data_IF_735984549443
#
_entry.id   IF_735984549443
#
_cell.length_a   1.000
_cell.length_b   1.000
_cell.length_c   1.000
_cell.angle_alpha   90.00
_cell.angle_beta   90.00
_cell.angle_gamma   90.00
#
_symmetry.space_group_name_H-M   'P 1'
#
loop_
_entity.id
_entity.type
_entity.pdbx_description
1 polymer ?
#
# COMPACT_ATOMS: atom_id res chain seq x y z
N UNK A 1 -16.40 4.04 17.24
CA UNK A 1 -14.80 4.40 15.90
C UNK A 1 -14.20 3.82 16.56
N UNK A 2 -13.10 3.32 15.54
CA UNK A 2 -11.50 2.87 15.96
C UNK A 2 -10.77 4.09 16.45
N UNK A 3 -10.15 4.35 17.78
CA UNK A 3 -9.70 5.73 18.00
C UNK A 3 -8.45 5.40 17.02
N UNK A 4 -7.96 6.87 16.51
CA UNK A 4 -7.27 6.67 15.38
C UNK A 4 -5.41 7.58 16.30
N UNK A 5 -5.15 7.20 16.27
CA UNK A 5 -3.69 7.20 16.80
C UNK A 5 -3.22 8.83 16.89
N UNK A 6 -2.45 9.19 17.78
CA UNK A 6 -2.50 10.73 17.54
C UNK A 6 -1.14 10.67 16.09
N UNK A 7 -1.88 12.27 15.50
CA UNK A 7 -0.75 12.41 14.42
C UNK A 7 -1.06 13.81 14.35
N UNK A 8 -0.11 14.51 13.69
CA UNK A 8 -0.05 16.03 13.57
C UNK A 8 -1.86 16.07 13.33
N UNK A 9 -1.89 17.51 13.81
CA UNK A 9 -3.05 18.20 13.22
C UNK A 9 -3.55 18.53 11.79
N UNK A 10 -2.54 18.85 10.85
CA UNK A 10 -2.45 19.48 9.95
C UNK A 10 -3.03 17.78 8.95
N UNK A 11 -1.99 16.98 9.32
CA UNK A 11 -2.12 15.64 8.73
C UNK A 11 -3.42 15.07 8.81
N UNK A 12 -3.91 15.00 9.79
CA UNK A 12 -4.92 14.98 10.19
C UNK A 12 -6.62 15.62 8.94
N UNK A 13 -5.93 16.70 9.67
CA UNK A 13 -6.93 17.40 8.46
C UNK A 13 -7.09 17.10 6.68
N UNK A 14 -5.82 16.20 6.13
CA UNK A 14 -5.43 15.59 4.90
C UNK A 14 -6.09 14.18 5.03
N UNK A 15 -5.66 13.68 6.06
CA UNK A 15 -6.35 12.28 6.32
C UNK A 15 -7.75 12.24 5.97
N UNK A 16 -8.86 13.42 7.20
CA UNK A 16 -10.02 12.96 7.28
C UNK A 16 -10.89 14.23 6.44
N UNK A 17 -10.59 14.99 5.85
CA UNK A 17 -11.20 15.74 4.56
C UNK A 17 -10.96 15.21 3.22
N UNK A 18 -9.31 14.52 3.35
CA UNK A 18 -9.39 14.46 1.48
C UNK A 18 -9.93 13.05 0.95
N UNK A 19 -9.40 12.80 -0.06
CA UNK A 19 -10.12 11.92 -0.97
C UNK A 19 -10.43 10.65 -0.48
N UNK A 20 -9.10 10.06 0.35
CA UNK A 20 -9.48 8.94 1.33
C UNK A 20 -9.66 8.23 2.90
N UNK A 21 -10.72 9.72 2.78
CA UNK A 21 -11.36 10.01 4.35
C UNK A 21 -11.94 8.65 4.53
N UNK A 22 -13.33 8.33 3.33
CA UNK A 22 -13.89 7.27 3.80
C UNK A 22 -13.14 5.71 3.97
N UNK A 23 -11.96 5.26 3.72
CA UNK A 23 -11.21 4.34 3.84
C UNK A 23 -10.09 4.28 5.09
N UNK A 24 -10.21 5.50 5.79
CA UNK A 24 -9.54 5.70 6.96
C UNK A 24 -10.15 4.73 7.97
N UNK A 25 -11.61 4.38 8.13
CA UNK A 25 -11.78 3.63 9.65
C UNK A 25 -11.34 2.21 9.07
N UNK A 26 -11.66 1.86 7.85
CA UNK A 26 -11.05 0.64 7.56
C UNK A 26 -9.59 0.39 7.44
N UNK A 27 -8.53 1.02 6.70
CA UNK A 27 -7.50 1.11 7.23
C UNK A 27 -6.80 1.08 8.68
N UNK A 28 -7.31 1.72 9.37
CA UNK A 28 -6.95 1.67 11.20
C UNK A 28 -6.91 0.83 11.63
N UNK A 29 -8.51 -0.01 11.27
CA UNK A 29 -8.78 -1.51 11.78
C UNK A 29 -8.12 -2.56 11.28
N UNK A 30 -7.28 -2.46 10.13
CA UNK A 30 -6.25 -2.80 9.19
C UNK A 30 -5.39 -3.35 10.24
N UNK A 31 -4.91 -1.77 10.73
CA UNK A 31 -3.22 -1.96 11.21
C UNK A 31 -3.33 -2.73 12.91
N UNK A 32 -4.83 -2.17 13.42
CA UNK A 32 -5.06 -3.42 14.63
C UNK A 32 -5.04 -4.29 14.38
N UNK A 33 -5.56 -4.79 13.71
CA UNK A 33 -5.76 -6.48 13.31
C UNK A 33 -4.25 -7.09 13.09
N UNK A 34 -3.66 -6.33 12.50
CA UNK A 34 -2.18 -6.29 12.65
C UNK A 34 -1.47 -6.85 13.29
N UNK A 35 -1.83 -6.05 14.70
CA UNK A 35 -1.18 -6.28 15.54
C UNK A 35 -0.12 -4.65 15.60
N UNK A 36 -0.19 -3.83 14.73
CA UNK A 36 1.17 -3.06 14.71
C UNK A 36 1.05 -1.91 15.62
N UNK A 37 2.40 -1.59 16.11
CA UNK A 37 2.53 -0.67 17.35
C UNK A 37 2.05 0.61 17.12
N UNK A 38 1.94 1.48 18.07
CA UNK A 38 1.04 2.96 17.84
C UNK A 38 1.78 3.37 16.82
N UNK A 39 3.47 3.69 16.96
CA UNK A 39 4.11 4.93 16.30
C UNK A 39 4.48 4.10 15.19
N UNK A 40 4.25 2.68 14.52
CA UNK A 40 4.06 2.65 13.36
C UNK A 40 2.60 2.93 12.73
N UNK A 41 2.01 2.91 13.48
CA UNK A 41 0.37 2.85 12.81
C UNK A 41 0.44 4.67 12.81
N UNK A 42 0.53 5.68 13.70
CA UNK A 42 1.24 6.92 13.47
C UNK A 42 1.70 7.33 12.51
N UNK A 43 3.01 6.63 11.87
CA UNK A 43 4.03 7.03 11.15
C UNK A 43 3.39 6.48 9.35
N UNK A 44 2.50 5.28 9.49
CA UNK A 44 1.76 4.96 8.18
C UNK A 44 0.33 6.15 7.91
N UNK A 45 0.11 6.17 9.04
CA UNK A 45 -1.17 6.74 8.82
C UNK A 45 -1.00 8.53 8.29
N UNK A 46 0.50 9.05 8.95
CA UNK A 46 1.00 10.25 7.95
C UNK A 46 1.12 9.72 6.66
N UNK A 47 1.91 8.79 6.33
CA UNK A 47 2.18 8.31 5.01
C UNK A 47 0.83 8.48 3.77
N UNK A 48 -0.14 7.68 4.53
CA UNK A 48 -1.67 7.86 3.59
C UNK A 48 -2.23 9.46 3.87
N UNK A 49 -1.86 10.13 4.72
CA UNK A 49 -2.32 11.46 4.75
C UNK A 49 -1.61 12.07 3.23
N UNK A 50 -0.43 12.08 3.52
CA UNK A 50 0.66 12.71 2.56
C UNK A 50 0.37 12.66 1.49
N UNK A 51 -0.20 11.45 1.10
CA UNK A 51 -0.58 10.50 -0.05
C UNK A 51 -1.76 10.97 -0.38
N UNK A 52 -2.63 11.22 0.55
CA UNK A 52 -4.15 11.95 -0.05
C UNK A 52 -4.38 13.49 0.13
N UNK A 53 -3.40 14.41 0.45
CA UNK A 53 -2.97 15.26 0.11
C UNK A 53 -2.67 15.42 -1.31
N UNK A 54 -1.54 14.93 -1.54
CA UNK A 54 -0.79 15.12 -3.17
C UNK A 54 -1.82 14.88 -4.12
N UNK A 55 -2.45 13.50 -3.61
CA UNK A 55 -3.97 13.05 -4.94
C UNK A 55 -5.12 14.55 -4.98
N UNK A 56 -5.09 15.12 -3.71
CA UNK A 56 -5.95 16.41 -3.87
C UNK A 56 -5.31 17.78 -4.66
N UNK A 57 -4.43 17.88 -4.50
CA UNK A 57 -3.20 18.68 -5.50
C UNK A 57 -3.34 18.41 -7.21
N UNK A 58 -3.62 16.67 -7.06
CA UNK A 58 -3.25 16.79 -8.61
C UNK A 58 -5.30 16.06 -9.50
N UNK A 59 -5.64 16.55 -8.18
CA UNK A 59 -7.15 16.39 -8.81
C UNK A 59 -7.49 14.75 -9.48
N UNK A 60 -6.60 13.89 -8.63
CA UNK A 60 -6.81 12.36 -8.25
C UNK A 60 -7.87 11.95 -8.33
N UNK A 61 -9.04 11.09 -8.72
CA UNK A 61 -10.01 10.76 -8.26
C UNK A 61 -9.70 8.96 -7.52
N UNK A 62 -10.43 8.86 -6.27
CA UNK A 62 -9.80 7.48 -5.44
C UNK A 62 -10.27 6.39 -6.46
N UNK A 63 -11.07 6.82 -7.82
CA UNK A 63 -11.23 5.32 -8.38
C UNK A 63 -10.26 5.01 -9.53
N UNK A 64 -9.14 5.80 -9.53
CA UNK A 64 -8.45 5.97 -10.46
C UNK A 64 -6.82 5.56 -9.99
N UNK A 65 -7.17 5.46 -8.80
CA UNK A 65 -6.24 5.19 -7.54
C UNK A 65 -5.47 3.87 -8.68
N UNK A 66 -4.09 3.63 -8.88
CA UNK A 66 -3.74 1.72 -9.27
C UNK A 66 -2.14 1.75 -8.37
N UNK A 67 -1.44 1.41 -9.05
CA UNK A 67 -0.13 1.24 -8.65
C UNK A 67 1.07 2.26 -9.00
N UNK A 68 0.25 2.35 -10.58
CA UNK A 68 1.14 3.52 -11.30
C UNK A 68 0.90 4.69 -10.04
N UNK A 69 -0.28 5.34 -9.81
CA UNK A 69 -0.57 6.43 -8.93
C UNK A 69 0.59 6.74 -7.32
N UNK A 70 0.79 5.51 -6.92
CA UNK A 70 1.68 5.29 -6.04
C UNK A 70 3.12 5.67 -6.26
N UNK A 71 3.71 4.78 -7.73
CA UNK A 71 4.97 4.91 -8.47
C UNK A 71 5.41 6.16 -8.46
N UNK A 72 4.43 6.79 -9.15
CA UNK A 72 3.91 8.43 -9.63
C UNK A 72 4.69 9.10 -8.00
N UNK A 73 3.59 9.12 -7.12
CA UNK A 73 3.58 9.59 -6.12
C UNK A 73 5.15 9.71 -5.67
N UNK A 74 6.02 8.20 -4.81
CA UNK A 74 7.04 8.25 -4.88
C UNK A 74 8.40 8.29 -5.58
N UNK A 75 8.36 8.89 -6.87
CA UNK A 75 9.43 8.76 -7.57
C UNK A 75 9.19 10.38 -8.53
N UNK A 76 8.19 11.02 -8.28
CA UNK A 76 7.96 12.60 -8.66
C UNK A 76 7.82 13.15 -7.94
N UNK A 77 6.79 13.41 -6.80
CA UNK A 77 6.20 14.27 -6.00
C UNK A 77 7.08 14.04 -4.93
N UNK A 78 7.27 12.80 -3.79
CA UNK A 78 8.28 12.49 -2.57
C UNK A 78 9.24 13.48 -2.57
N UNK A 79 10.43 12.93 -3.40
CA UNK A 79 11.76 13.58 -3.62
C UNK A 79 11.92 15.45 -3.84
N UNK A 80 10.44 16.01 -4.41
CA UNK A 80 10.67 17.68 -4.82
C UNK A 80 9.71 18.16 -3.74
N UNK A 81 9.21 17.74 -3.05
CA UNK A 81 7.82 18.21 -2.11
C UNK A 81 8.36 18.99 -0.70
N UNK A 82 7.78 20.06 -0.63
CA UNK A 82 7.42 20.88 0.49
C UNK A 82 7.05 21.26 1.76
N UNK A 83 6.33 19.27 1.65
CA UNK A 83 4.83 19.39 2.75
C UNK A 83 5.24 19.46 3.78
N UNK A 84 4.73 20.41 4.39
CA UNK A 84 4.76 20.58 5.78
C UNK A 84 4.34 19.15 6.78
N UNK A 85 4.75 18.88 8.04
CA UNK A 85 4.17 18.61 9.21
C UNK A 85 4.91 16.79 9.21
N UNK A 86 6.23 16.71 9.00
CA UNK A 86 7.16 15.73 9.45
C UNK A 86 6.17 14.84 8.64
N UNK A 87 5.90 14.19 7.76
CA UNK A 87 5.45 13.31 6.29
C UNK A 87 6.50 12.55 6.48
N UNK A 88 6.16 10.87 6.58
CA UNK A 88 7.03 10.08 6.02
C UNK A 88 7.84 10.26 5.06
N UNK A 89 9.26 10.27 4.65
CA UNK A 89 9.57 10.29 3.45
C UNK A 89 10.63 9.27 2.88
N UNK A 90 10.41 8.24 3.65
CA UNK A 90 11.23 6.77 3.09
C UNK A 90 10.13 5.77 1.83
N UNK A 91 10.80 5.60 0.85
CA UNK A 91 9.70 5.32 -0.35
C UNK A 91 9.22 4.27 0.09
N UNK A 92 10.23 3.11 0.74
CA UNK A 92 9.76 1.84 0.86
C UNK A 92 8.77 1.96 2.16
N UNK A 93 8.72 2.50 3.18
CA UNK A 93 8.10 2.96 4.33
C UNK A 93 6.51 3.36 3.76
N UNK A 94 6.64 4.28 2.55
CA UNK A 94 5.59 4.66 2.13
C UNK A 94 4.62 3.77 1.14
N UNK A 95 5.90 3.00 0.32
CA UNK A 95 4.87 2.14 -0.21
C UNK A 95 4.30 0.70 0.75
N UNK A 96 4.90 0.32 1.40
CA UNK A 96 4.29 -0.28 2.49
C UNK A 96 2.84 0.41 3.38
N UNK A 97 2.96 1.44 3.22
CA UNK A 97 1.72 2.29 3.88
C UNK A 97 0.70 2.30 2.93
N UNK A 98 1.10 2.31 1.47
CA UNK A 98 0.22 2.62 0.68
C UNK A 98 -0.73 1.63 -0.40
N UNK A 99 0.25 0.13 -0.45
CA UNK A 99 -0.03 -0.85 -0.72
C UNK A 99 -1.59 -1.02 -0.34
N UNK A 100 -1.97 -1.48 1.38
CA UNK A 100 -2.94 -1.86 2.18
C UNK A 100 -4.04 -0.59 1.31
N UNK A 101 -3.84 0.59 1.28
CA UNK A 101 -4.69 1.67 0.74
C UNK A 101 -5.64 0.68 -0.64
N UNK A 102 -4.83 0.34 -1.45
CA UNK A 102 -5.57 0.24 -2.96
C UNK A 102 -5.94 -1.19 -2.46
N UNK A 103 -5.31 -1.96 -1.44
CA UNK A 103 -6.20 -3.78 -1.02
C UNK A 103 -7.47 -2.89 -0.87
N UNK A 104 -7.67 -2.07 0.33
CA UNK A 104 -8.94 -1.81 1.06
C UNK A 104 -9.67 -1.40 -0.16
N UNK A 105 -10.12 -0.05 -1.34
CA UNK A 105 -10.32 0.05 -2.07
C UNK A 105 -10.93 -0.91 -2.93
N UNK A 106 -10.15 -2.21 -3.56
CA UNK A 106 -10.26 -3.05 -3.86
C UNK A 106 -11.53 -4.38 -3.18
N UNK A 107 -11.11 -4.34 -2.34
CA UNK A 107 -12.26 -4.64 -1.30
C UNK A 107 -13.51 -4.59 -1.18
N UNK A 108 -13.68 -3.22 -1.51
CA UNK A 108 -14.75 -2.43 -1.47
C UNK A 108 -15.05 -2.20 -2.28
N UNK A 109 -14.78 -2.39 -3.58
CA UNK A 109 -15.27 -2.41 -5.26
C UNK A 109 -15.20 -1.04 -6.03
N UNK A 110 -14.72 -0.17 -5.29
CA UNK A 110 -14.36 1.35 -5.60
C UNK A 110 -13.05 1.29 -6.50
N UNK A 111 -12.06 0.50 -6.44
CA UNK A 111 -11.09 -0.01 -7.80
C UNK A 111 -11.21 -1.24 -8.02
N UNK A 112 -10.47 -1.16 -9.80
CA UNK A 112 -10.94 -2.44 -10.20
C UNK A 112 -9.23 -3.81 -9.65
N UNK A 113 -10.00 -4.83 -9.20
CA UNK A 113 -8.84 -5.75 -8.88
C UNK A 113 -7.65 -5.92 -10.30
N UNK A 114 -6.46 -5.83 -9.08
CA UNK A 114 -5.44 -5.72 -10.45
C UNK A 114 -5.89 -7.08 -11.25
N UNK A 115 -5.55 -7.62 -12.67
CA UNK A 115 -5.44 -8.26 -13.73
C UNK A 115 -4.71 -9.40 -12.82
N UNK A 116 -5.15 -10.78 -12.53
CA UNK A 116 -4.28 -11.91 -12.21
C UNK A 116 -3.03 -11.95 -13.23
N UNK A 117 -1.62 -11.77 -12.73
CA UNK A 117 -0.80 -12.26 -13.61
C UNK A 117 -0.73 -12.85 -14.53
N UNK A 118 -0.61 -13.23 -16.00
CA UNK A 118 -0.99 -13.91 -16.73
C UNK A 118 0.37 -14.42 -17.70
N UNK A 119 0.66 -15.59 -17.77
CA UNK A 119 1.94 -16.17 -18.73
C UNK A 119 2.86 -17.31 -18.13
N UNK A 120 3.58 -18.18 -18.86
CA UNK A 120 4.38 -19.02 -18.15
C UNK A 120 5.09 -18.24 -16.79
N UNK A 121 5.44 -17.18 -16.39
CA UNK A 121 5.99 -16.91 -15.38
C UNK A 121 5.13 -16.97 -14.21
N UNK A 122 3.74 -16.21 -14.43
CA UNK A 122 2.57 -15.99 -13.40
C UNK A 122 2.40 -17.70 -13.23
N UNK A 123 2.27 -18.84 -13.91
CA UNK A 123 1.70 -19.73 -14.00
C UNK A 123 2.75 -21.01 -13.15
N UNK A 124 4.17 -20.66 -13.12
CA UNK A 124 5.28 -21.49 -12.56
C UNK A 124 5.44 -20.46 -10.84
N UNK A 125 4.95 -19.22 -10.85
CA UNK A 125 4.86 -18.62 -9.65
C UNK A 125 3.84 -19.57 -8.84
N UNK A 126 3.23 -19.38 -9.41
CA UNK A 126 1.50 -20.23 -8.42
C UNK A 126 1.59 -21.57 -8.52
N UNK A 127 2.39 -22.49 -9.11
CA UNK A 127 2.60 -23.95 -8.88
C UNK A 127 3.98 -23.73 -7.73
N UNK A 128 4.74 -22.95 -7.97
CA UNK A 128 5.89 -22.72 -6.51
C UNK A 128 4.86 -22.68 -5.18
N UNK A 129 3.93 -21.37 -5.31
CA UNK A 129 2.81 -20.85 -3.83
C UNK A 129 2.37 -22.05 -3.75
N UNK A 130 1.91 -23.15 -4.41
CA UNK A 130 0.90 -24.37 -4.18
C UNK A 130 1.92 -25.20 -3.36
N UNK A 131 2.94 -25.31 -3.89
CA UNK A 131 4.11 -26.28 -3.38
C UNK A 131 4.33 -25.78 -2.16
N UNK A 132 4.93 -24.47 -1.65
CA UNK A 132 5.47 -23.47 -0.51
C UNK A 132 4.30 -24.15 0.67
N UNK A 133 3.09 -23.96 -0.18
CA UNK A 133 2.05 -24.07 1.08
C UNK A 133 1.48 -25.26 1.58
N UNK A 134 1.72 -26.58 0.67
CA UNK A 134 1.57 -28.09 0.73
C UNK A 134 2.35 -28.76 1.23
N UNK A 135 3.65 -28.66 0.68
CA UNK A 135 4.67 -29.74 0.62
C UNK A 135 5.33 -28.84 2.12
N UNK A 136 5.63 -28.03 2.23
CA UNK A 136 6.49 -27.30 3.61
C UNK A 136 5.26 -26.15 4.88
N UNK A 137 4.10 -26.19 4.12
CA UNK A 137 3.47 -25.47 5.61
C UNK A 137 4.10 -24.01 5.60
N UNK A 138 4.49 -23.22 5.01
CA UNK A 138 4.73 -21.75 4.98
C UNK A 138 4.04 -20.83 5.15
N UNK A 139 4.21 -20.42 6.18
CA UNK A 139 3.30 -18.86 6.54
C UNK A 139 3.31 -18.27 5.28
N UNK A 140 2.23 -17.37 4.87
CA UNK A 140 1.91 -16.59 3.40
C UNK A 140 2.42 -15.47 3.74
N UNK A 141 3.13 -14.56 4.61
CA UNK A 141 4.83 -13.80 4.41
C UNK A 141 5.55 -14.26 4.31
N UNK A 142 6.13 -15.15 4.42
CA UNK A 142 7.07 -16.02 3.98
C UNK A 142 6.91 -16.80 2.60
N UNK A 143 6.11 -17.11 1.70
CA UNK A 143 5.64 -17.35 1.10
C UNK A 143 5.82 -16.07 -0.19
N UNK A 144 4.83 -14.94 -0.08
CA UNK A 144 5.29 -13.49 -0.42
C UNK A 144 6.36 -13.43 -0.68
N UNK A 145 7.31 -12.93 0.43
CA UNK A 145 8.69 -12.71 0.29
C UNK A 145 9.51 -13.54 -0.55
N UNK A 146 9.63 -14.99 -1.00
CA UNK A 146 10.13 -15.40 -1.47
C UNK A 146 9.61 -15.31 -3.02
N UNK A 147 8.23 -15.79 -3.28
CA UNK A 147 7.74 -15.64 -4.90
C UNK A 147 8.55 -14.28 -5.49
N UNK A 148 8.22 -13.38 -4.66
CA UNK A 148 8.75 -11.73 -5.18
C UNK A 148 10.31 -11.90 -5.63
N UNK A 149 11.60 -12.27 -4.60
CA UNK A 149 12.76 -12.50 -5.25
C UNK A 149 12.53 -13.52 -6.55
N UNK A 150 11.56 -14.56 -6.87
CA UNK A 150 11.67 -15.54 -8.18
C UNK A 150 11.37 -14.88 -9.16
N UNK A 151 10.12 -13.69 -8.79
CA UNK A 151 9.60 -13.65 -10.26
C UNK A 151 10.51 -11.99 -10.34
N UNK A 152 11.10 -11.71 -9.53
CA UNK A 152 12.11 -10.93 -10.13
C UNK A 152 13.48 -11.34 -11.04
N UNK A 153 14.01 -12.46 -10.42
CA UNK A 153 15.14 -13.09 -11.15
C UNK A 153 14.40 -13.73 -13.02
N UNK A 154 12.90 -14.75 -12.42
CA UNK A 154 12.79 -15.19 -14.08
C UNK A 154 12.31 -13.86 -15.01
N UNK A 155 11.85 -12.79 -14.23
CA UNK A 155 11.57 -11.62 -15.43
C UNK A 155 13.23 -11.45 -15.71
N UNK A 156 14.14 -11.29 -15.14
CA UNK A 156 15.58 -10.66 -15.41
C UNK A 156 16.18 -11.73 -16.29
N UNK A 157 15.68 -12.99 -16.48
CA UNK A 157 16.11 -13.98 -17.46
C UNK A 157 15.45 -13.69 -18.05
N UNK A 158 14.05 -14.04 -18.46
CA UNK A 158 13.03 -14.61 -19.40
C UNK A 158 12.28 -13.15 -20.15
N UNK A 159 12.42 -12.28 -19.62
CA UNK A 159 11.53 -11.05 -19.74
C UNK A 159 12.16 -10.16 -21.16
#
# INVERSE_FOLDING_TARGET
MPKIPAINPLLQAWLLEGPLSAQVPAYVERLRRGRYATHTSSRWLNGVAHFAHWMSMCHIPVHMLDEGCIDQFLRYHLPRCDCLGGALRTPMELHAALVPVLEILRAEGVIARAPAPTGPIADELSRYDAHMSSARGLAAGTRRGRLRIIERLLLSKFA
#
